data_IF_870847352456
#
_entry.id   IF_870847352456
#
_cell.length_a   1.000
_cell.length_b   1.000
_cell.length_c   1.000
_cell.angle_alpha   90.00
_cell.angle_beta   90.00
_cell.angle_gamma   90.00
#
_symmetry.space_group_name_H-M   'P 1'
#
loop_
_entity.id
_entity.type
_entity.pdbx_description
1 polymer ?
#
# COMPACT_ATOMS: atom_id res chain seq x y z
N UNK A 1 -15.34 2.41 -4.11
CA UNK A 1 -15.54 1.21 -4.19
C UNK A 1 -17.03 0.60 -4.67
N UNK A 2 -17.25 -0.27 -5.37
CA UNK A 2 -18.89 0.11 -5.97
C UNK A 2 -19.70 -0.59 -4.68
N UNK A 3 -21.17 -0.58 -4.59
CA UNK A 3 -22.14 -1.10 -3.12
C UNK A 3 -21.78 -2.38 -3.26
N UNK A 4 -21.95 -3.02 -4.94
CA UNK A 4 -22.19 -4.72 -5.51
C UNK A 4 -20.71 -5.08 -4.79
N UNK A 5 -19.90 -4.44 -4.74
CA UNK A 5 -18.20 -4.86 -4.42
C UNK A 5 -18.41 -5.27 -3.06
N UNK A 6 -19.10 -4.38 -2.13
CA UNK A 6 -18.71 -4.59 -0.64
C UNK A 6 -19.59 -5.72 0.02
N UNK A 7 -21.11 -5.50 -0.65
CA UNK A 7 -22.23 -6.56 -0.65
C UNK A 7 -21.55 -8.14 -0.79
N UNK A 8 -20.81 -8.15 -2.11
CA UNK A 8 -20.02 -9.40 -2.75
C UNK A 8 -18.59 -9.71 -1.44
N UNK A 9 -18.59 -8.74 -1.15
CA UNK A 9 -17.08 -9.17 0.01
C UNK A 9 -18.26 -9.61 1.84
N UNK A 10 -18.76 -8.71 2.05
CA UNK A 10 -19.96 -9.66 3.25
C UNK A 10 -19.95 -11.08 3.00
N UNK A 11 -20.60 -11.05 1.60
CA UNK A 11 -20.74 -12.62 1.59
C UNK A 11 -19.90 -13.56 1.71
N UNK A 12 -18.82 -13.37 0.95
CA UNK A 12 -17.51 -13.50 0.67
C UNK A 12 -16.86 -13.84 2.21
N UNK A 13 -16.99 -13.00 3.23
CA UNK A 13 -16.32 -12.54 4.61
C UNK A 13 -17.24 -14.22 5.45
N UNK A 14 -18.96 -13.94 5.06
CA UNK A 14 -19.21 -15.39 5.97
C UNK A 14 -19.76 -16.11 5.46
N UNK A 15 -18.95 -16.44 4.44
CA UNK A 15 -18.29 -18.16 3.75
C UNK A 15 -17.14 -18.39 4.22
N UNK A 16 -16.40 -17.66 4.51
CA UNK A 16 -14.96 -17.83 4.33
C UNK A 16 -14.63 -18.05 5.71
N UNK A 17 -13.82 -19.20 6.11
CA UNK A 17 -12.86 -19.54 7.60
C UNK A 17 -11.73 -18.97 7.34
N UNK A 18 -11.34 -18.48 6.45
CA UNK A 18 -9.32 -17.72 6.32
C UNK A 18 -9.79 -16.63 5.16
N UNK A 19 -9.89 -15.18 5.35
CA UNK A 19 -10.12 -14.41 4.20
C UNK A 19 -8.62 -13.15 4.44
N UNK A 20 -7.90 -13.68 2.95
CA UNK A 20 -6.63 -12.88 2.71
C UNK A 20 -7.30 -11.80 1.51
N UNK A 21 -6.49 -10.75 2.22
CA UNK A 21 -6.11 -9.56 1.56
C UNK A 21 -5.18 -9.65 0.67
N UNK A 22 -5.37 -9.54 -1.27
CA UNK A 22 -4.70 -9.87 -1.70
C UNK A 22 -3.81 -8.59 -2.76
N UNK A 23 -2.49 -8.18 -2.52
CA UNK A 23 -1.98 -7.16 -3.03
C UNK A 23 -2.71 -5.94 -2.59
N UNK A 24 -2.12 -4.57 -3.68
CA UNK A 24 -1.98 -3.59 -2.69
C UNK A 24 -3.08 -2.77 -2.89
N UNK A 25 -3.91 -3.09 -3.76
CA UNK A 25 -5.39 -2.49 -3.82
C UNK A 25 -6.51 -3.16 -2.93
N UNK A 26 -6.27 -4.32 -2.50
CA UNK A 26 -6.92 -5.30 -1.24
C UNK A 26 -6.97 -4.72 0.27
N UNK A 27 -4.90 -4.45 -0.13
CA UNK A 27 -4.47 -4.35 1.75
C UNK A 27 -4.32 -3.01 2.08
N UNK A 28 -4.10 -1.81 0.96
CA UNK A 28 -4.06 -0.50 1.15
C UNK A 28 -5.16 0.55 0.20
N UNK A 29 -6.13 -0.36 -0.50
CA UNK A 29 -7.05 0.38 -1.67
C UNK A 29 -5.86 0.87 -3.09
N UNK A 30 -4.52 0.80 -3.05
CA UNK A 30 -3.78 0.86 -3.95
C UNK A 30 -3.55 2.51 -4.91
N UNK A 31 -3.54 2.46 -5.66
CA UNK A 31 -3.28 3.55 -6.64
C UNK A 31 -4.55 4.20 -6.77
N UNK A 32 -6.29 3.57 -6.86
CA UNK A 32 -7.28 3.47 -7.06
C UNK A 32 -8.04 4.66 -5.94
N UNK A 33 -7.19 4.33 -4.86
CA UNK A 33 -7.25 5.22 -4.07
C UNK A 33 -7.20 7.07 -3.32
N UNK A 34 -6.17 7.37 -5.29
CA UNK A 34 -6.17 8.50 -4.84
C UNK A 34 -7.25 9.69 -5.22
N UNK A 35 -8.22 8.97 -5.59
CA UNK A 35 -9.34 9.67 -5.70
C UNK A 35 -9.93 10.60 -4.27
N UNK A 36 -9.82 9.63 -3.46
CA UNK A 36 -10.31 9.76 -2.21
C UNK A 36 -9.55 10.92 -1.43
N UNK A 37 -8.44 11.84 -2.26
CA UNK A 37 -8.09 13.33 -2.13
C UNK A 37 -8.61 14.22 -2.49
N UNK A 38 -9.86 14.34 -3.34
CA UNK A 38 -10.78 14.74 -3.99
C UNK A 38 -11.89 15.15 -2.71
N UNK A 39 -12.30 16.72 -2.71
CA UNK A 39 -13.36 16.86 -2.18
C UNK A 39 -14.98 16.22 -2.31
N UNK A 40 -14.94 16.49 -3.57
CA UNK A 40 -16.30 16.12 -4.43
C UNK A 40 -15.97 15.27 -5.53
N UNK A 41 -15.98 13.90 -5.75
CA UNK A 41 -15.58 12.74 -6.59
C UNK A 41 -16.71 13.03 -8.15
N UNK A 42 -17.90 14.03 -7.87
CA UNK A 42 -18.20 14.21 -9.33
C UNK A 42 -16.88 14.99 -9.87
N UNK A 43 -16.12 15.77 -9.53
CA UNK A 43 -15.06 16.37 -10.44
C UNK A 43 -14.28 15.26 -10.96
N UNK A 44 -13.77 13.79 -10.46
CA UNK A 44 -13.41 13.03 -10.70
C UNK A 44 -13.76 12.31 -12.25
N UNK A 45 -15.54 12.44 -12.13
CA UNK A 45 -16.10 11.85 -12.90
C UNK A 45 -16.08 13.22 -13.89
N UNK A 46 -16.30 14.17 -14.03
CA UNK A 46 -16.55 14.99 -14.97
C UNK A 46 -15.17 15.51 -15.72
N UNK A 47 -13.80 15.38 -14.67
CA UNK A 47 -12.66 15.27 -15.60
C UNK A 47 -12.36 14.04 -16.44
N UNK A 48 -12.99 12.66 -16.49
CA UNK A 48 -12.91 11.77 -17.49
C UNK A 48 -13.71 11.61 -18.64
N UNK A 49 -15.32 12.01 -17.71
CA UNK A 49 -16.56 12.12 -18.41
C UNK A 49 -17.04 12.95 -19.34
N UNK A 50 -16.45 13.83 -18.71
CA UNK A 50 -16.88 15.72 -19.25
C UNK A 50 -18.76 15.67 -19.40
N UNK A 51 -19.50 15.80 -20.21
CA UNK A 51 -20.85 16.00 -20.49
C UNK A 51 -21.57 14.91 -19.96
N UNK A 52 -20.95 13.52 -19.89
CA UNK A 52 -21.28 11.91 -19.65
C UNK A 52 -21.67 11.87 -17.94
N UNK A 53 -20.83 13.07 -17.22
CA UNK A 53 -20.67 12.43 -16.61
C UNK A 53 -21.74 11.88 -15.38
N UNK A 54 -22.61 12.53 -15.75
CA UNK A 54 -23.97 12.40 -15.00
C UNK A 54 -24.78 11.11 -14.99
N UNK A 55 -24.28 9.97 -16.24
CA UNK A 55 -24.55 8.76 -16.15
C UNK A 55 -24.79 8.12 -15.24
N UNK A 56 -25.82 7.30 -14.58
CA UNK A 56 -26.22 6.62 -13.22
C UNK A 56 -24.88 5.86 -13.18
N UNK A 57 -24.72 4.48 -14.53
CA UNK A 57 -23.57 3.70 -14.64
C UNK A 57 -22.29 3.94 -14.12
N UNK A 58 -22.03 5.43 -13.91
CA UNK A 58 -20.58 6.24 -14.12
C UNK A 58 -20.73 6.51 -12.21
N UNK A 59 -21.53 6.12 -11.42
CA UNK A 59 -21.39 6.45 -10.06
C UNK A 59 -20.08 5.68 -9.24
N UNK A 60 -19.54 7.14 -8.81
CA UNK A 60 -18.25 6.85 -8.64
C UNK A 60 -18.24 7.04 -6.88
N UNK A 61 -17.70 6.15 -5.77
CA UNK A 61 -17.83 6.42 -4.13
C UNK A 61 -16.00 6.04 -3.63
N UNK A 62 -15.65 6.55 -2.90
CA UNK A 62 -14.46 6.62 -2.40
C UNK A 62 -14.03 5.09 -2.34
N UNK A 63 -12.52 4.80 -2.63
CA UNK A 63 -12.18 3.60 -2.76
C UNK A 63 -11.94 2.95 -1.41
N UNK A 64 -11.72 1.79 -0.71
CA UNK A 64 -11.91 1.02 0.50
C UNK A 64 -10.47 0.37 0.24
N UNK A 65 -10.10 -0.60 0.97
CA UNK A 65 -9.38 -1.87 1.13
C UNK A 65 -10.30 -2.81 1.89
N UNK A 66 -9.73 -3.26 1.60
CA UNK A 66 -10.93 -4.78 2.02
C UNK A 66 -10.86 -4.90 3.36
N UNK A 67 -10.14 -4.50 4.49
CA UNK A 67 -10.05 -4.28 5.93
C UNK A 67 -11.15 -3.36 6.25
N UNK A 68 -11.18 -2.39 5.73
CA UNK A 68 -12.26 -0.99 5.69
C UNK A 68 -13.80 -1.21 5.31
N UNK A 69 -14.44 -3.04 5.01
CA UNK A 69 -15.35 -3.39 4.84
C UNK A 69 -15.33 -4.36 5.63
N UNK A 70 -14.63 -5.54 5.87
CA UNK A 70 -14.74 -6.69 6.88
C UNK A 70 -13.00 -7.18 7.00
N UNK A 71 -13.50 -7.30 8.27
CA UNK A 71 -12.48 -8.54 8.84
C UNK A 71 -11.32 -8.97 8.07
N UNK A 72 -10.08 -9.19 7.86
CA UNK A 72 -9.34 -9.66 7.24
C UNK A 72 -8.12 -10.32 8.04
N UNK A 73 -8.00 -11.92 7.79
CA UNK A 73 -7.19 -12.25 8.76
C UNK A 73 -5.61 -12.25 8.56
N UNK A 74 -5.32 -12.43 7.11
CA UNK A 74 -4.02 -12.50 6.72
C UNK A 74 -3.82 -11.36 5.08
N UNK A 75 -2.50 -10.86 4.91
CA UNK A 75 -2.62 -9.62 4.30
C UNK A 75 -1.26 -10.32 3.41
N UNK A 76 -1.49 -9.72 1.79
CA UNK A 76 0.17 -10.33 1.04
C UNK A 76 0.11 -9.39 -0.21
N UNK A 77 1.30 -8.32 0.65
CA UNK A 77 1.25 -7.00 -0.06
C UNK A 77 2.17 -6.75 -1.60
N UNK A 78 1.99 -5.57 -1.93
CA UNK A 78 2.23 -5.29 -2.96
C UNK A 78 1.56 -5.29 -4.55
N UNK A 79 2.75 -4.69 -5.20
CA UNK A 79 1.57 -4.13 -6.74
C UNK A 79 2.71 -4.17 -7.44
N UNK A 80 2.90 -5.45 -8.44
CA UNK A 80 2.13 -6.84 -7.75
C UNK A 80 2.43 -7.67 -6.60
N UNK A 81 1.91 -8.75 -6.35
CA UNK A 81 2.24 -9.06 -5.09
C UNK A 81 3.40 -10.24 -5.48
N UNK A 82 4.39 -10.63 -4.67
CA UNK A 82 5.96 -11.44 -4.98
C UNK A 82 4.87 -12.90 -5.05
N UNK A 83 5.61 -13.65 -5.84
CA UNK A 83 5.46 -15.16 -6.48
C UNK A 83 5.52 -15.84 -4.61
N UNK A 84 6.80 -15.71 -4.42
CA UNK A 84 7.63 -16.40 -3.23
C UNK A 84 6.89 -16.07 -2.33
N UNK A 85 6.35 -14.72 -1.89
CA UNK A 85 5.28 -14.43 -0.50
C UNK A 85 4.40 -14.95 -0.57
N UNK A 86 3.47 -14.70 -1.80
CA UNK A 86 2.28 -16.11 -1.89
C UNK A 86 2.49 -17.10 -1.58
N UNK A 87 3.33 -17.89 -1.91
CA UNK A 87 3.30 -19.12 -2.16
C UNK A 87 4.07 -19.65 -0.79
N UNK A 88 4.38 -18.81 -0.47
CA UNK A 88 4.96 -19.65 1.22
C UNK A 88 3.22 -18.68 2.13
N UNK A 89 3.14 -18.11 2.29
CA UNK A 89 1.59 -17.91 2.42
C UNK A 89 0.54 -18.60 2.75
N UNK A 90 0.62 -18.88 1.45
CA UNK A 90 -0.50 -20.13 1.57
C UNK A 90 0.06 -21.56 1.59
N UNK A 91 1.28 -21.98 1.38
CA UNK A 91 1.70 -23.06 2.33
C UNK A 91 1.69 -23.13 3.80
N UNK A 92 2.36 -21.71 4.46
CA UNK A 92 2.11 -21.97 6.14
C UNK A 92 0.43 -22.40 6.51
N UNK A 93 -0.49 -21.65 5.68
CA UNK A 93 -1.95 -22.10 5.96
C UNK A 93 -2.50 -23.04 5.54
N UNK A 94 -2.01 -24.02 4.72
CA UNK A 94 -2.61 -25.30 4.48
C UNK A 94 -2.22 -26.34 5.47
N UNK A 95 -0.77 -25.96 5.93
CA UNK A 95 -0.15 -26.61 7.16
C UNK A 95 -0.74 -26.36 8.83
N UNK A 96 -1.54 -25.54 8.45
CA UNK A 96 -2.26 -24.93 9.75
C UNK A 96 -1.12 -24.19 10.49
N UNK A 97 -0.29 -23.61 10.01
CA UNK A 97 0.86 -22.47 10.77
C UNK A 97 0.18 -21.24 10.03
N UNK A 98 0.75 -19.80 11.23
CA UNK A 98 0.56 -18.92 10.69
C UNK A 98 2.32 -18.27 10.31
N UNK A 99 1.80 -17.80 9.14
CA UNK A 99 2.83 -17.01 8.03
C UNK A 99 3.18 -15.71 9.07
N UNK A 100 4.92 -15.94 8.79
CA UNK A 100 5.96 -14.47 9.07
C UNK A 100 5.38 -13.65 7.98
N UNK A 101 5.07 -12.54 8.30
CA UNK A 101 5.37 -11.58 6.70
C UNK A 101 6.25 -10.26 7.13
N UNK A 102 7.14 -10.26 6.91
CA UNK A 102 7.96 -8.83 7.06
C UNK A 102 7.46 -7.50 7.33
N UNK A 103 7.26 -7.15 8.72
CA UNK A 103 6.83 -5.60 8.78
C UNK A 103 8.09 -4.62 9.38
N UNK A 104 8.83 -5.08 9.27
CA UNK A 104 10.48 -3.61 9.10
C UNK A 104 10.39 -2.66 8.13
N UNK A 105 10.89 -1.80 7.79
CA UNK A 105 11.56 -1.14 7.01
C UNK A 105 11.72 -1.84 5.23
N UNK A 106 11.58 -1.15 4.30
CA UNK A 106 12.70 -1.20 3.07
C UNK A 106 13.86 -1.62 3.16
N UNK A 107 14.74 -0.16 3.70
CA UNK A 107 15.87 0.23 4.21
C UNK A 107 16.60 -1.33 5.02
N UNK A 108 16.01 -1.67 5.84
CA UNK A 108 16.99 -2.80 5.80
C UNK A 108 17.24 -4.07 4.98
N UNK A 109 16.40 -4.46 4.01
CA UNK A 109 16.95 -5.41 2.83
C UNK A 109 17.31 -4.50 1.91
N UNK A 110 17.65 -2.96 2.16
CA UNK A 110 18.12 -2.36 0.99
C UNK A 110 19.60 -2.07 1.22
N UNK A 111 19.56 -1.78 2.68
CA UNK A 111 21.36 -1.68 3.07
C UNK A 111 22.04 -3.36 3.13
N UNK A 112 20.84 -4.45 3.55
CA UNK A 112 21.53 -5.72 3.25
C UNK A 112 22.09 -6.12 1.98
N UNK A 113 21.56 -5.70 1.03
CA UNK A 113 21.98 -5.71 -0.37
C UNK A 113 23.13 -4.84 -1.15
N UNK A 114 23.75 -4.16 -0.21
CA UNK A 114 24.61 -2.93 -0.41
C UNK A 114 24.24 -2.04 -1.37
N UNK A 115 22.91 -1.54 -1.93
CA UNK A 115 22.30 -1.00 -2.46
C UNK A 115 22.88 0.85 -2.09
N UNK A 116 23.80 1.07 -3.34
CA UNK A 116 23.57 3.04 -2.77
C UNK A 116 21.75 3.55 -2.43
N UNK A 117 22.29 4.62 -1.92
CA UNK A 117 21.19 5.36 -1.00
C UNK A 117 20.73 6.59 -2.43
N UNK A 118 19.70 5.99 -2.56
CA UNK A 118 18.90 7.15 -4.21
C UNK A 118 18.97 8.40 -3.09
N UNK A 119 18.58 8.62 -1.62
CA UNK A 119 18.69 10.50 -1.76
C UNK A 119 19.70 11.02 -1.84
N UNK A 120 21.01 10.39 -1.77
CA UNK A 120 22.02 10.70 -2.48
C UNK A 120 22.10 11.31 -4.09
N UNK A 121 21.10 10.91 -4.36
CA UNK A 121 21.24 11.21 -5.86
C UNK A 121 19.79 11.86 -5.64
N UNK A 122 19.59 12.57 -4.81
CA UNK A 122 18.45 13.81 -4.71
C UNK A 122 16.73 12.99 -4.81
N UNK A 123 16.72 11.80 -5.07
CA UNK A 123 15.38 11.22 -4.96
C UNK A 123 14.78 11.41 -3.45
N UNK A 124 13.71 11.70 -3.26
CA UNK A 124 12.91 11.29 -1.96
C UNK A 124 12.33 10.06 -2.33
N UNK A 125 12.57 9.02 -1.28
CA UNK A 125 12.40 7.38 -1.60
C UNK A 125 11.53 6.98 -0.12
N UNK A 126 10.50 6.46 0.22
CA UNK A 126 10.00 6.16 0.94
C UNK A 126 10.34 4.88 1.76
N UNK A 127 11.25 4.35 1.55
CA UNK A 127 12.02 2.90 1.79
C UNK A 127 12.01 2.74 3.64
N UNK A 128 12.20 4.24 4.14
CA UNK A 128 12.52 4.13 5.86
C UNK A 128 10.51 3.44 6.35
N UNK A 129 9.63 4.10 6.09
CA UNK A 129 8.69 4.06 6.59
C UNK A 129 7.58 2.92 5.54
N UNK A 130 7.98 2.14 4.74
CA UNK A 130 7.20 1.15 3.63
C UNK A 130 7.40 -0.07 3.89
N UNK A 131 6.64 -1.43 4.38
CA UNK A 131 6.85 -2.31 4.91
C UNK A 131 8.01 -3.11 3.92
N UNK A 132 8.77 -3.78 4.23
CA UNK A 132 9.87 -4.45 3.31
C UNK A 132 9.32 -6.16 2.75
N UNK A 133 10.09 -6.74 2.15
CA UNK A 133 9.57 -8.46 1.40
C UNK A 133 9.39 -8.27 0.04
N UNK A 134 9.74 -6.91 -0.90
CA UNK A 134 10.14 -6.73 -2.15
C UNK A 134 11.57 -6.90 -2.54
N UNK A 135 12.35 -7.20 -1.28
CA UNK A 135 13.55 -7.38 -1.41
C UNK A 135 13.92 -6.11 -2.38
N UNK A 136 13.57 -5.11 -1.66
CA UNK A 136 14.23 -3.48 -2.40
C UNK A 136 14.03 -3.43 -3.73
N UNK A 137 13.43 -4.18 -4.70
CA UNK A 137 13.59 -4.09 -6.00
C UNK A 137 14.01 -2.91 -6.76
N UNK A 138 12.74 -1.97 -6.33
CA UNK A 138 13.49 -0.26 -7.31
C UNK A 138 14.64 0.23 -6.51
N UNK A 139 15.22 0.33 -5.27
CA UNK A 139 16.36 0.53 -5.17
C UNK A 139 17.63 -0.19 -5.37
N UNK A 140 17.19 -1.61 -6.09
CA UNK A 140 18.67 -2.33 -6.44
C UNK A 140 18.67 -1.79 -8.18
N UNK A 141 17.11 -0.78 -8.59
CA UNK A 141 17.49 -0.49 -9.75
C UNK A 141 17.33 0.86 -9.87
N UNK A 142 17.77 1.52 -9.32
CA UNK A 142 18.33 3.12 -9.34
C UNK A 142 17.20 3.83 -8.49
N UNK A 143 15.85 3.08 -8.40
CA UNK A 143 14.98 4.05 -8.38
C UNK A 143 14.55 4.09 -6.77
N UNK A 144 13.77 5.40 -6.42
CA UNK A 144 13.19 5.34 -5.18
C UNK A 144 11.90 3.75 -4.82
N UNK A 145 12.16 3.94 -3.88
CA UNK A 145 10.58 3.09 -3.35
C UNK A 145 9.62 3.88 -3.51
N UNK A 146 8.21 3.30 -3.69
CA UNK A 146 7.12 4.06 -4.53
C UNK A 146 6.55 4.04 -3.36
N UNK A 147 6.36 2.70 -2.17
CA UNK A 147 5.29 2.83 -0.85
C UNK A 147 4.19 1.47 -1.67
N UNK A 148 4.41 1.06 -2.13
CA UNK A 148 3.50 -0.30 -3.32
C UNK A 148 2.98 -0.90 -2.28
N UNK A 149 3.73 -1.65 -1.00
CA UNK A 149 3.85 -2.52 0.29
C UNK A 149 2.70 -2.03 1.46
N UNK A 150 2.91 -0.78 1.58
CA UNK A 150 2.27 0.18 2.72
C UNK A 150 3.03 -0.10 3.79
N UNK A 151 2.38 1.08 4.75
CA UNK A 151 3.07 1.05 5.97
C UNK A 151 3.72 -0.21 6.62
N UNK A 152 4.95 0.13 6.79
CA UNK A 152 5.44 -0.81 8.23
C UNK A 152 4.80 -0.31 9.66
N UNK A 153 4.27 -1.25 10.33
CA UNK A 153 3.15 -1.06 11.67
C UNK A 153 4.05 -0.64 12.30
N UNK A 154 5.59 -0.33 12.78
CA UNK A 154 6.83 0.48 13.83
C UNK A 154 7.67 0.85 12.82
N UNK A 155 7.46 1.81 11.59
CA UNK A 155 8.46 2.49 11.03
C UNK A 155 9.30 3.36 12.30
N UNK A 156 10.51 3.44 12.00
CA UNK A 156 11.52 4.38 12.82
C UNK A 156 11.20 5.66 11.97
N UNK A 157 10.46 6.31 12.16
CA UNK A 157 9.84 8.03 11.64
C UNK A 157 11.44 8.52 12.16
N UNK A 158 11.71 8.71 13.04
CA UNK A 158 13.03 9.40 13.92
C UNK A 158 14.24 9.24 13.12
N UNK A 159 14.36 7.75 12.82
CA UNK A 159 15.36 7.63 11.40
C UNK A 159 15.56 8.00 9.66
N UNK A 160 14.30 7.80 9.81
CA UNK A 160 13.35 8.84 8.33
C UNK A 160 13.90 10.35 8.60
N UNK A 161 13.65 10.51 9.68
CA UNK A 161 13.88 12.67 9.53
C UNK A 161 15.15 12.96 9.74
N UNK A 162 15.74 12.32 10.69
CA UNK A 162 17.38 12.81 10.70
C UNK A 162 17.81 12.24 9.13
N UNK A 163 17.68 11.27 8.29
CA UNK A 163 18.08 11.04 6.76
C UNK A 163 17.71 12.01 6.08
N UNK A 164 16.53 12.64 6.61
CA UNK A 164 15.80 13.52 5.49
C UNK A 164 16.39 14.94 5.60
N UNK A 165 16.67 15.38 6.87
CA UNK A 165 17.65 16.30 7.05
C UNK A 165 18.86 16.66 6.78
N UNK A 166 19.17 15.44 6.83
CA UNK A 166 20.48 15.22 6.46
C UNK A 166 21.09 15.32 4.81
N UNK A 167 20.18 15.14 4.23
CA UNK A 167 19.95 15.30 2.61
C UNK A 167 18.77 16.36 2.16
N UNK A 168 18.92 17.55 3.12
CA UNK A 168 18.53 18.48 2.68
C UNK A 168 17.00 18.65 1.96
N UNK A 169 16.08 17.08 2.73
CA UNK A 169 14.70 17.14 1.87
C UNK A 169 13.83 17.21 3.12
N UNK A 170 12.69 17.75 2.61
CA UNK A 170 11.68 18.23 3.60
C UNK A 170 10.17 16.95 3.23
N UNK A 171 9.81 17.68 4.84
CA UNK A 171 8.60 16.75 5.31
C UNK A 171 7.22 16.35 4.06
N UNK A 172 7.68 17.72 3.49
CA UNK A 172 6.34 18.00 1.90
C UNK A 172 6.36 17.36 0.86
N UNK A 173 8.08 17.07 0.59
CA UNK A 173 8.39 16.42 0.00
C UNK A 173 7.85 14.88 0.06
N UNK A 174 8.44 14.48 0.83
CA UNK A 174 8.07 13.03 1.70
C UNK A 174 6.63 13.08 1.47
N UNK A 175 5.30 13.30 1.87
CA UNK A 175 4.07 13.68 1.89
C UNK A 175 3.55 13.64 0.24
N UNK A 176 4.32 14.22 -0.89
CA UNK A 176 4.01 14.08 -1.60
C UNK A 176 4.18 13.25 -2.63
N UNK A 177 5.41 12.24 -2.09
CA UNK A 177 5.75 11.37 -2.93
C UNK A 177 4.66 9.66 -2.41
N UNK A 178 4.22 10.33 -1.32
CA UNK A 178 3.36 9.40 -0.59
C UNK A 178 2.05 9.32 -1.18
N UNK A 179 1.92 10.20 -1.69
CA UNK A 179 0.30 10.00 -2.35
C UNK A 179 -0.16 9.05 -3.01
N UNK A 180 0.72 8.39 -4.00
CA UNK A 180 0.58 6.92 -4.97
C UNK A 180 -0.08 6.26 -4.17
N UNK A 181 0.45 5.69 -2.88
CA UNK A 181 -0.01 4.50 -2.17
C UNK A 181 -0.52 4.73 -0.73
N UNK A 182 -0.03 5.51 -0.44
CA UNK A 182 -0.60 6.16 1.06
C UNK A 182 -1.59 7.49 1.35
N UNK A 183 -2.83 7.40 0.26
CA UNK A 183 -3.77 8.21 -0.07
C UNK A 183 -4.59 7.67 0.78
N UNK A 184 -5.36 8.63 1.97
CA UNK A 184 -5.90 8.25 3.12
C UNK A 184 -5.42 6.75 3.66
N UNK A 185 -4.65 6.41 4.11
CA UNK A 185 -4.05 4.65 4.61
C UNK A 185 -4.28 5.26 6.34
N UNK A 186 -4.84 4.75 6.59
CA UNK A 186 -4.81 4.54 8.17
C UNK A 186 -3.24 4.08 8.57
N UNK A 187 -2.58 4.27 10.11
CA UNK A 187 -1.66 3.59 10.14
C UNK A 187 -1.86 2.38 10.08
N UNK A 188 -0.78 0.96 9.68
CA UNK A 188 -1.18 -0.09 9.90
C UNK A 188 -1.01 -0.73 11.13
N UNK A 189 -1.63 -0.37 12.07
CA UNK A 189 -2.09 -1.08 13.79
C UNK A 189 -2.80 -2.41 12.90
N UNK A 190 -1.71 -3.48 13.41
CA UNK A 190 -2.21 -4.90 13.53
C UNK A 190 -1.89 -4.87 15.47
N UNK A 191 -3.37 -4.91 15.50
CA UNK A 191 -3.33 -5.02 17.14
C UNK A 191 -3.10 -6.42 17.74
#
# INVERSE_FOLDING_TARGET
TRLEDEERLKLIRSRAKILIALGACATIGGVNKLKNNFDDLDEVKKCVYGKDAKKPHLATQPTKAVDEVVDVDFYVHGCPIDRKEFTYIVRCLLLGKTPEIPDYPVCVECKAKGNPCVWQYGQVCLGPIIRAGCGARCPSNGFRCFGCRGYASNPNVDAAKEVIDKFGLTVDQLKTKMVLFGSRQEPTIYG
#
